data_IF_331956729834
#
_entry.id   IF_331956729834
#
_cell.length_a   1.000
_cell.length_b   1.000
_cell.length_c   1.000
_cell.angle_alpha   90.00
_cell.angle_beta   90.00
_cell.angle_gamma   90.00
#
_symmetry.space_group_name_H-M   'P 1'
#
loop_
_entity.id
_entity.type
_entity.pdbx_description
1 polymer ?
#
# COMPACT_ATOMS: atom_id res chain seq x y z
N UNK A 1 -2.86 1.93 -36.86
CA UNK A 1 -2.09 0.90 -36.18
C UNK A 1 -1.36 1.76 -34.94
N UNK A 2 -2.28 0.87 -33.89
CA UNK A 2 -1.66 1.07 -32.21
C UNK A 2 -0.15 0.73 -31.76
N UNK A 3 1.14 1.31 -31.93
CA UNK A 3 1.79 0.77 -31.00
C UNK A 3 1.56 0.30 -29.59
N UNK A 4 2.05 -1.17 -29.66
CA UNK A 4 1.93 -1.22 -27.78
C UNK A 4 3.61 -1.35 -27.37
N UNK A 5 3.41 -0.17 -26.38
CA UNK A 5 4.67 -0.10 -25.50
C UNK A 5 4.57 -1.08 -24.36
N UNK A 6 5.50 -2.35 -24.05
CA UNK A 6 5.64 -2.45 -22.59
C UNK A 6 6.50 -1.46 -22.14
N UNK A 7 5.63 -0.59 -20.88
CA UNK A 7 6.48 -0.36 -20.13
C UNK A 7 7.26 -1.16 -18.81
N UNK A 8 8.08 -1.36 -18.37
CA UNK A 8 8.21 -1.84 -17.33
C UNK A 8 8.35 -1.12 -15.70
N UNK A 9 7.29 -1.15 -14.82
CA UNK A 9 7.31 -0.32 -14.01
C UNK A 9 8.80 -0.34 -13.12
N UNK A 10 9.01 1.26 -12.53
CA UNK A 10 9.79 1.41 -11.97
C UNK A 10 10.09 1.02 -10.87
N UNK A 11 10.35 -0.57 -10.20
CA UNK A 11 10.05 -0.81 -9.13
C UNK A 11 11.22 -0.34 -8.10
N UNK A 12 10.71 0.97 -7.77
CA UNK A 12 11.03 1.29 -6.79
C UNK A 12 11.13 0.39 -5.40
N UNK A 13 12.41 0.00 -5.07
CA UNK A 13 13.11 -0.59 -3.67
C UNK A 13 11.52 -0.30 -2.75
N UNK A 14 11.07 -1.36 -2.74
CA UNK A 14 10.12 -1.17 -1.50
C UNK A 14 10.88 -1.33 -0.17
N UNK A 15 11.48 0.08 0.61
CA UNK A 15 11.82 -0.29 1.69
C UNK A 15 10.83 -0.79 2.82
N UNK A 16 10.73 -2.58 3.06
CA UNK A 16 10.40 -3.07 3.83
C UNK A 16 10.42 -2.67 5.33
N UNK A 17 9.51 -1.90 5.66
CA UNK A 17 9.07 -1.23 7.23
C UNK A 17 8.67 -2.46 8.04
N UNK A 18 9.89 -2.63 8.58
CA UNK A 18 9.77 -3.89 9.59
C UNK A 18 9.25 -3.81 11.44
N UNK A 19 8.59 -4.72 11.59
CA UNK A 19 8.63 -4.24 12.99
C UNK A 19 6.96 -3.37 13.61
N UNK A 20 7.17 -2.93 14.82
CA UNK A 20 5.88 -2.12 15.04
C UNK A 20 5.04 -1.05 14.26
N UNK A 21 6.06 -0.57 13.25
CA UNK A 21 5.40 0.52 12.28
C UNK A 21 5.20 -0.18 10.68
N UNK A 22 5.24 -1.46 10.66
CA UNK A 22 4.59 -2.50 9.36
C UNK A 22 3.48 -2.02 8.88
N UNK A 23 2.72 -1.70 9.63
CA UNK A 23 1.10 -0.68 9.26
C UNK A 23 1.31 0.18 8.23
N UNK A 24 2.47 1.26 8.73
CA UNK A 24 2.40 2.14 7.55
C UNK A 24 2.21 2.25 6.32
N UNK A 25 3.35 1.12 5.72
CA UNK A 25 3.22 0.19 4.38
C UNK A 25 1.64 -0.15 3.58
N UNK A 26 1.12 -0.43 4.32
CA UNK A 26 -0.80 -0.72 4.26
C UNK A 26 -1.08 0.70 3.72
N UNK A 27 -1.33 1.71 4.38
CA UNK A 27 -1.73 2.74 4.59
C UNK A 27 -0.93 3.80 3.44
N UNK A 28 -0.05 3.82 2.90
CA UNK A 28 1.20 3.82 1.95
C UNK A 28 0.29 3.04 0.87
N UNK A 29 0.17 2.09 0.57
CA UNK A 29 -0.45 1.25 -0.73
C UNK A 29 -1.50 1.94 -0.73
N UNK A 30 -2.81 2.13 0.24
CA UNK A 30 -3.81 2.66 0.52
C UNK A 30 -4.06 4.12 -0.38
N UNK A 31 -3.15 4.68 0.04
CA UNK A 31 -2.59 6.13 -0.86
C UNK A 31 -2.60 6.69 -2.10
N UNK A 32 -1.43 5.51 -2.18
CA UNK A 32 -1.15 4.90 -4.24
C UNK A 32 -2.94 4.39 -4.60
N UNK A 33 -3.48 3.58 -3.83
CA UNK A 33 -4.58 3.30 -4.35
C UNK A 33 -5.66 4.10 -4.95
N UNK A 34 -5.69 5.74 -4.33
CA UNK A 34 -6.55 6.83 -3.80
C UNK A 34 -7.23 7.47 -2.78
N UNK A 35 -6.39 6.76 -1.43
CA UNK A 35 -7.07 7.62 -0.38
C UNK A 35 -6.60 8.66 0.37
N UNK A 36 -7.15 9.47 0.24
CA UNK A 36 -6.94 11.00 0.54
C UNK A 36 -5.75 11.27 1.43
N UNK A 37 -4.96 11.98 1.51
CA UNK A 37 -4.00 12.34 2.54
C UNK A 37 -4.22 13.08 3.91
N UNK A 38 -5.49 13.71 3.83
CA UNK A 38 -6.56 14.14 4.93
C UNK A 38 -6.83 13.76 6.11
N UNK A 39 -6.75 12.07 5.86
CA UNK A 39 -7.35 10.99 6.62
C UNK A 39 -6.12 10.61 7.25
N UNK A 40 -6.47 10.50 9.16
CA UNK A 40 -5.17 10.05 9.83
C UNK A 40 -4.89 8.72 9.32
N UNK A 41 -3.31 7.98 9.54
CA UNK A 41 -3.04 7.31 9.17
C UNK A 41 -3.62 5.69 9.73
N UNK A 42 -3.94 5.94 11.16
CA UNK A 42 -4.69 4.64 11.80
C UNK A 42 -5.71 4.37 11.28
N UNK A 43 -6.79 5.68 11.00
CA UNK A 43 -8.21 5.44 10.60
C UNK A 43 -8.19 4.83 9.78
N UNK A 44 -7.53 4.67 8.54
CA UNK A 44 -7.21 4.31 7.13
C UNK A 44 -6.80 3.03 7.41
N UNK A 45 -5.52 2.52 7.80
CA UNK A 45 -5.18 0.93 8.72
C UNK A 45 -6.66 0.37 9.27
N UNK A 46 -7.03 1.18 10.30
CA UNK A 46 -8.86 0.65 10.72
C UNK A 46 -9.45 0.62 9.76
N UNK A 47 -9.70 1.24 8.73
CA UNK A 47 -10.49 1.12 7.52
C UNK A 47 -10.65 -0.41 6.68
N UNK A 48 -8.64 -0.08 6.20
CA UNK A 48 -8.37 -1.71 5.60
C UNK A 48 -8.96 -2.74 6.22
N UNK A 49 -8.34 -2.89 7.15
CA UNK A 49 -8.78 -3.99 8.09
C UNK A 49 -10.31 -4.41 7.98
N UNK A 50 -11.19 -3.39 8.57
CA UNK A 50 -12.23 -3.48 8.92
C UNK A 50 -13.14 -4.27 7.34
N UNK A 51 -13.02 -3.83 6.58
CA UNK A 51 -13.57 -3.52 5.22
C UNK A 51 -12.75 -4.75 4.25
N UNK A 52 -11.82 -5.89 4.81
CA UNK A 52 -11.26 -7.35 4.50
C UNK A 52 -10.44 -6.60 3.49
N UNK A 53 -10.00 -5.46 2.77
CA UNK A 53 -8.65 -5.22 2.08
C UNK A 53 -7.82 -6.04 1.95
N UNK A 54 -7.56 -7.19 2.10
CA UNK A 54 -6.43 -8.45 2.21
C UNK A 54 -4.98 -8.02 1.38
N UNK A 55 -5.67 -7.59 0.34
CA UNK A 55 -4.39 -6.96 -0.47
C UNK A 55 -3.59 -6.00 -0.19
N UNK A 56 -3.63 -4.72 0.44
CA UNK A 56 -3.44 -4.07 1.30
C UNK A 56 -2.24 -4.62 2.77
N UNK A 57 -2.99 -5.42 3.30
CA UNK A 57 -2.52 -6.48 4.42
C UNK A 57 -1.47 -7.05 4.06
N UNK A 58 -1.30 -7.75 2.96
CA UNK A 58 -0.47 -8.49 2.28
C UNK A 58 0.95 -8.27 1.96
N UNK A 59 1.07 -6.84 2.25
CA UNK A 59 2.24 -6.49 2.08
C UNK A 59 2.87 -6.03 3.57
N UNK A 60 2.62 -6.55 4.24
CA UNK A 60 2.89 -6.29 6.11
C UNK A 60 3.56 -7.91 6.17
N UNK A 61 4.56 -7.92 6.43
CA UNK A 61 5.75 -9.25 6.70
C UNK A 61 6.10 -9.31 8.00
N UNK A 62 5.04 -9.72 9.23
CA UNK A 62 5.29 -9.96 10.02
C UNK A 62 6.47 -10.93 10.06
N UNK A 63 7.69 -10.64 11.08
CA UNK A 63 8.96 -12.12 10.92
C UNK A 63 9.05 -12.27 12.07
#
# INVERSE_FOLDING_TARGET
MHEIRIVKPEIRNFELVKGEEAWREVVYSARMSGVPEGIPEGEVFKMMVRNDYGSALEHVIIK
#
